data_IF_949225198557
#
_entry.id   IF_949225198557
#
_cell.length_a   1.000
_cell.length_b   1.000
_cell.length_c   1.000
_cell.angle_alpha   90.00
_cell.angle_beta   90.00
_cell.angle_gamma   90.00
#
_symmetry.space_group_name_H-M   'P 1'
#
loop_
_entity.id
_entity.type
_entity.pdbx_description
1 polymer ?
#
# COMPACT_ATOMS: atom_id res chain seq x y z
N UNK A 1 -1.97 8.31 -2.55
CA UNK A 1 -2.53 8.65 -3.51
C UNK A 1 -1.60 8.70 -4.90
N UNK A 2 -1.64 8.36 -5.51
CA UNK A 2 -0.84 7.90 -6.44
C UNK A 2 -0.17 8.71 -7.57
N UNK A 3 0.94 9.12 -7.43
CA UNK A 3 1.77 9.77 -8.47
C UNK A 3 2.36 9.31 -9.46
N UNK A 4 1.64 9.74 -10.68
CA UNK A 4 2.03 9.05 -12.07
C UNK A 4 3.92 9.67 -12.01
N UNK A 5 4.80 9.37 -11.62
CA UNK A 5 6.39 9.45 -12.29
C UNK A 5 6.23 9.95 -13.39
N UNK A 6 6.69 10.62 -14.45
CA UNK A 6 7.12 10.96 -15.51
C UNK A 6 8.59 10.06 -15.81
N UNK A 7 8.41 9.77 -16.94
CA UNK A 7 9.94 8.72 -17.57
C UNK A 7 11.18 8.89 -16.56
N UNK A 8 11.26 9.74 -16.99
CA UNK A 8 12.64 10.42 -16.45
C UNK A 8 12.94 10.35 -14.88
N UNK A 9 11.64 10.74 -14.08
CA UNK A 9 11.59 10.65 -12.58
C UNK A 9 11.74 9.03 -12.33
N UNK A 10 11.21 8.02 -13.03
CA UNK A 10 11.36 7.03 -12.86
C UNK A 10 12.87 6.32 -13.07
N UNK A 11 12.94 6.26 -13.57
CA UNK A 11 14.58 5.95 -14.23
C UNK A 11 15.64 6.51 -13.18
N UNK A 12 15.15 7.69 -12.68
CA UNK A 12 15.92 8.69 -11.64
C UNK A 12 15.95 7.44 -10.26
N UNK A 13 14.53 7.41 -9.71
CA UNK A 13 14.31 6.72 -8.75
C UNK A 13 14.61 5.09 -8.98
N UNK A 14 14.61 4.46 -9.77
CA UNK A 14 15.35 3.37 -10.31
C UNK A 14 16.58 3.00 -9.93
N UNK A 15 17.09 3.95 -10.04
CA UNK A 15 18.81 4.23 -10.04
C UNK A 15 18.74 4.20 -8.11
N UNK A 16 18.41 5.47 -7.91
CA UNK A 16 18.37 5.41 -6.42
C UNK A 16 17.97 4.46 -5.22
N UNK A 17 16.83 3.88 -5.28
CA UNK A 17 16.60 3.06 -4.93
C UNK A 17 17.71 1.55 -5.22
N UNK A 18 18.26 1.61 -6.53
CA UNK A 18 19.71 0.44 -6.53
C UNK A 18 20.39 0.43 -5.11
N UNK A 19 20.78 1.95 -5.31
CA UNK A 19 22.38 2.02 -4.48
C UNK A 19 21.72 1.88 -3.05
N UNK A 20 19.89 2.15 -2.85
CA UNK A 20 19.70 2.53 -1.42
C UNK A 20 19.45 0.94 -0.93
N UNK A 21 19.58 -0.23 -1.89
CA UNK A 21 19.11 -1.49 -1.17
C UNK A 21 19.53 -1.81 -0.19
N UNK A 22 20.77 -2.21 -0.09
CA UNK A 22 20.90 -2.63 1.18
C UNK A 22 20.78 -1.78 2.57
N UNK A 23 20.56 -0.15 2.57
CA UNK A 23 20.22 0.46 3.26
C UNK A 23 18.90 -0.19 4.12
N UNK A 24 18.01 -0.12 2.97
CA UNK A 24 16.51 0.06 2.87
C UNK A 24 16.30 -1.75 3.72
N UNK A 25 17.17 -2.51 3.24
CA UNK A 25 17.01 -3.89 3.69
C UNK A 25 16.94 -4.32 5.17
N UNK A 26 17.93 -3.71 5.64
CA UNK A 26 18.58 -3.38 7.23
C UNK A 26 17.19 -2.47 7.77
N UNK A 27 17.02 -1.68 7.78
CA UNK A 27 15.99 -0.42 8.18
C UNK A 27 14.59 -1.52 7.67
N UNK A 28 13.87 -2.28 7.11
CA UNK A 28 12.88 -2.58 6.61
C UNK A 28 13.39 -4.03 8.15
N UNK A 29 14.06 -4.73 8.03
CA UNK A 29 14.42 -5.74 9.29
C UNK A 29 13.68 -5.13 10.68
N UNK A 30 14.58 -4.26 10.60
CA UNK A 30 14.38 -3.57 12.42
C UNK A 30 13.02 -3.25 12.61
N UNK A 31 12.55 -2.56 11.24
CA UNK A 31 11.02 -2.09 11.29
C UNK A 31 10.06 -3.34 11.71
N UNK A 32 10.45 -4.25 10.67
CA UNK A 32 9.51 -5.84 11.31
C UNK A 32 9.41 -6.34 12.53
N UNK A 33 10.66 -6.19 13.41
CA UNK A 33 10.47 -6.43 14.96
C UNK A 33 9.52 -5.56 15.56
N UNK A 34 8.85 -4.31 15.33
CA UNK A 34 8.16 -3.59 16.14
C UNK A 34 6.98 -3.47 15.95
N UNK A 35 6.27 -2.88 16.25
CA UNK A 35 4.56 -3.47 16.29
C UNK A 35 4.56 -1.84 15.50
N UNK A 36 3.54 -1.72 14.41
CA UNK A 36 3.28 -0.60 14.01
C UNK A 36 2.33 0.16 14.59
N UNK A 37 2.84 1.73 14.04
CA UNK A 37 2.38 2.68 14.41
C UNK A 37 0.66 2.77 14.38
N UNK A 38 -0.32 3.28 15.21
CA UNK A 38 -1.02 3.72 14.88
C UNK A 38 -1.85 4.21 13.58
N UNK A 39 -0.86 5.45 13.19
CA UNK A 39 -1.36 5.64 12.13
C UNK A 39 -0.68 4.84 10.62
N UNK A 40 0.54 3.98 11.05
CA UNK A 40 0.75 3.36 9.93
C UNK A 40 -0.45 2.14 9.85
N UNK A 41 -1.09 1.61 10.40
CA UNK A 41 -2.39 0.71 10.66
C UNK A 41 -3.43 1.57 9.69
N UNK A 42 -3.92 2.68 10.34
CA UNK A 42 -4.77 3.95 9.11
C UNK A 42 -4.22 3.58 7.90
N UNK A 43 -3.37 3.74 7.55
CA UNK A 43 -3.02 3.76 5.80
C UNK A 43 -2.49 3.04 5.50
N UNK A 44 -2.57 1.29 6.02
CA UNK A 44 -2.33 0.63 5.53
C UNK A 44 -4.35 -0.13 5.52
N UNK A 45 -4.99 0.46 6.48
CA UNK A 45 -6.29 0.37 5.96
C UNK A 45 -6.91 1.04 4.59
N UNK A 46 -6.41 2.23 4.90
CA UNK A 46 -6.98 2.82 3.46
C UNK A 46 -6.31 2.08 2.21
N UNK A 47 -5.23 1.86 2.17
CA UNK A 47 -4.57 0.85 0.85
C UNK A 47 -5.39 0.20 0.88
N UNK A 48 -5.52 -0.76 1.46
CA UNK A 48 -6.92 -2.23 1.31
C UNK A 48 -7.94 -1.75 1.00
N UNK A 49 -8.56 -0.26 1.61
CA UNK A 49 -10.06 -0.03 0.89
C UNK A 49 -9.77 0.39 -0.85
N UNK A 50 -8.62 0.74 -1.11
CA UNK A 50 -8.34 1.16 -2.67
C UNK A 50 -8.00 -0.32 -3.45
N UNK A 51 -6.99 -1.03 -2.90
CA UNK A 51 -7.11 -2.04 -3.76
C UNK A 51 -8.17 -2.82 -4.00
N UNK A 52 -9.45 -3.01 -3.04
CA UNK A 52 -10.28 -3.60 -2.97
C UNK A 52 -11.15 -3.00 -4.20
N UNK A 53 -11.39 -1.65 -4.02
CA UNK A 53 -12.47 -1.21 -5.10
C UNK A 53 -11.44 -0.86 -6.53
N UNK A 54 -10.19 -0.92 -6.69
CA UNK A 54 -9.55 -1.02 -7.94
C UNK A 54 -9.70 -2.48 -8.25
N UNK A 55 -10.31 -3.30 -7.68
CA UNK A 55 -10.17 -5.36 -8.10
C UNK A 55 -12.06 -4.76 -8.72
N UNK A 56 -12.64 -4.29 -7.58
CA UNK A 56 -13.88 -4.18 -8.75
C UNK A 56 -14.34 -3.34 -10.13
N UNK A 57 -13.38 -2.21 -9.85
CA UNK A 57 -13.30 -1.26 -11.05
C UNK A 57 -12.70 -2.15 -12.23
N UNK A 58 -11.61 -3.22 -11.95
CA UNK A 58 -11.02 -3.27 -13.19
C UNK A 58 -11.52 -4.74 -13.25
N UNK A 59 -12.53 -5.19 -12.99
CA UNK A 59 -13.47 -6.37 -13.28
C UNK A 59 -12.61 -7.91 -13.15
N UNK A 60 -11.52 -7.94 -12.56
CA UNK A 60 -10.42 -9.43 -13.04
C UNK A 60 -9.15 -9.12 -13.33
N UNK A 61 -9.24 -7.87 -14.05
CA UNK A 61 -7.39 -7.16 -14.54
C UNK A 61 -6.65 -6.50 -13.68
N UNK A 62 -5.97 -7.06 -13.62
CA UNK A 62 -5.06 -5.99 -12.54
C UNK A 62 -4.30 -4.73 -13.19
N UNK A 63 -3.77 -4.22 -12.06
CA UNK A 63 -3.47 -2.35 -12.62
C UNK A 63 -1.90 -2.81 -13.09
N UNK A 64 -1.13 -3.76 -12.92
CA UNK A 64 -0.27 -3.91 -14.03
C UNK A 64 -0.43 -3.63 -15.26
N UNK A 65 -1.51 -4.24 -15.61
CA UNK A 65 -1.98 -4.62 -17.10
C UNK A 65 -2.06 -3.17 -17.97
N UNK A 66 -2.78 -2.39 -17.16
CA UNK A 66 -2.87 -0.77 -17.52
C UNK A 66 -1.85 -0.04 -18.04
N UNK A 67 -2.20 0.56 -19.53
CA UNK A 67 -0.80 1.10 -19.64
C UNK A 67 -0.83 2.87 -18.67
N UNK A 68 -0.43 4.08 -19.05
CA UNK A 68 -0.07 4.90 -18.70
C UNK A 68 -1.23 5.42 -18.47
N UNK A 69 -2.00 5.71 -19.54
CA UNK A 69 -3.42 6.35 -19.47
C UNK A 69 -4.48 6.01 -18.86
N UNK A 70 -4.82 4.17 -18.30
CA UNK A 70 -5.87 3.48 -18.22
C UNK A 70 -5.34 3.74 -16.48
N UNK A 71 -3.99 3.61 -15.69
CA UNK A 71 -3.40 4.36 -14.76
C UNK A 71 -4.40 5.38 -14.09
N UNK A 72 -3.87 6.65 -14.67
CA UNK A 72 -4.65 8.17 -14.50
C UNK A 72 -6.16 7.66 -14.31
N UNK A 73 -6.92 7.56 -15.64
CA UNK A 73 -7.89 7.34 -15.54
C UNK A 73 -8.42 6.73 -14.57
N UNK A 74 -8.47 5.33 -14.00
CA UNK A 74 -8.33 4.84 -12.29
C UNK A 74 -8.25 5.64 -11.53
N UNK A 75 -7.14 6.65 -11.57
CA UNK A 75 -6.99 7.41 -10.42
C UNK A 75 -7.95 8.61 -10.49
N UNK A 76 -8.53 9.00 -11.61
CA UNK A 76 -9.23 10.35 -11.44
C UNK A 76 -10.78 9.22 -10.98
N UNK A 77 -11.42 8.01 -11.68
CA UNK A 77 -12.23 7.31 -10.77
C UNK A 77 -11.77 6.93 -9.23
N UNK A 78 -10.89 7.12 -8.86
CA UNK A 78 -10.65 6.68 -7.34
C UNK A 78 -10.80 8.02 -6.76
N UNK A 79 -10.41 9.29 -6.99
CA UNK A 79 -10.31 10.46 -6.60
C UNK A 79 -11.57 10.90 -6.03
N UNK A 80 -12.82 10.29 -7.12
CA UNK A 80 -13.95 10.97 -7.05
C UNK A 80 -15.01 10.12 -5.67
N UNK A 81 -14.46 8.83 -5.39
CA UNK A 81 -14.59 7.30 -4.66
C UNK A 81 -13.63 8.12 -3.05
N UNK A 82 -13.51 9.20 -2.73
CA UNK A 82 -12.29 9.11 -1.73
C UNK A 82 -13.02 8.84 -0.49
N UNK A 83 -14.56 9.57 -0.33
CA UNK A 83 -15.50 9.04 0.96
C UNK A 83 -16.02 7.44 0.84
N UNK A 84 -15.86 6.63 -0.37
CA UNK A 84 -16.35 5.67 0.00
C UNK A 84 -14.83 4.70 0.31
N UNK A 85 -13.98 5.04 0.04
CA UNK A 85 -12.74 4.79 0.69
C UNK A 85 -12.23 4.47 2.16
N UNK A 86 -12.91 6.19 2.74
CA UNK A 86 -12.50 6.36 3.88
C UNK A 86 -13.72 5.66 5.06
N UNK A 87 -14.78 5.00 4.46
CA UNK A 87 -15.89 4.46 5.24
C UNK A 87 -15.15 3.26 4.94
N UNK A 88 -15.29 2.45 4.16
CA UNK A 88 -14.22 1.07 4.16
C UNK A 88 -13.01 0.96 4.95
N UNK A 89 -12.32 1.69 4.83
CA UNK A 89 -10.75 1.62 5.55
C UNK A 89 -11.65 1.88 7.21
N UNK A 90 -12.60 2.75 7.39
CA UNK A 90 -12.80 2.42 8.80
C UNK A 90 -13.63 1.27 9.26
N UNK A 91 -14.04 0.58 8.82
CA UNK A 91 -14.57 -1.22 8.49
C UNK A 91 -13.56 -2.14 8.32
N UNK A 92 -12.29 -1.57 7.74
CA UNK A 92 -11.19 -2.65 7.76
C UNK A 92 -10.21 -2.36 8.97
N UNK A 93 -10.34 -1.41 9.35
CA UNK A 93 -8.95 -1.18 10.80
C UNK A 93 -9.11 -2.44 12.07
N UNK A 94 -10.24 -2.64 12.16
CA UNK A 94 -10.12 -3.61 13.11
C UNK A 94 -9.61 -4.83 13.12
N UNK A 95 -9.67 -5.28 11.32
CA UNK A 95 -9.30 -6.56 10.87
C UNK A 95 -7.65 -6.31 11.00
N UNK A 96 -7.57 -5.09 10.87
CA UNK A 96 -5.99 -4.57 10.04
C UNK A 96 -5.05 -4.62 11.87
N UNK A 97 -5.66 -4.27 12.88
CA UNK A 97 -5.33 -4.66 14.31
C UNK A 97 -4.93 -6.08 14.83
N UNK A 98 -6.22 -6.64 14.52
CA UNK A 98 -6.13 -7.97 14.68
C UNK A 98 -4.87 -9.13 13.71
N UNK A 99 -4.69 -8.49 12.54
CA UNK A 99 -3.36 -9.62 11.92
C UNK A 99 -2.26 -8.55 12.37
N UNK A 100 -1.90 -7.41 12.31
CA UNK A 100 -0.86 -7.10 13.21
C UNK A 100 -0.70 -7.78 14.57
N UNK A 101 -1.60 -7.92 15.39
CA UNK A 101 -1.51 -8.60 16.74
C UNK A 101 -1.02 -9.92 16.96
N UNK A 102 -1.56 -10.94 15.71
CA UNK A 102 -1.35 -12.13 15.38
C UNK A 102 0.07 -12.13 14.90
N UNK A 103 0.17 -11.45 13.95
CA UNK A 103 2.09 -11.37 13.48
C UNK A 103 2.84 -10.92 14.80
N UNK A 104 2.76 -10.04 15.50
CA UNK A 104 3.35 -9.69 16.49
C UNK A 104 3.69 -11.45 17.82
N UNK A 105 2.29 -11.92 18.07
CA UNK A 105 2.57 -13.21 18.78
C UNK A 105 2.82 -14.42 17.93
N UNK A 106 2.74 -14.29 16.42
CA UNK A 106 3.66 -15.43 15.67
C UNK A 106 4.94 -15.44 15.83
N UNK A 107 5.64 -14.04 15.86
CA UNK A 107 7.11 -13.87 16.00
C UNK A 107 7.36 -14.25 17.26
N UNK A 108 7.00 -13.91 18.36
CA UNK A 108 7.06 -14.31 19.82
C UNK A 108 7.36 -15.86 20.15
N UNK A 109 6.42 -15.95 19.39
CA UNK A 109 6.38 -18.20 19.73
C UNK A 109 7.66 -18.50 18.46
N UNK A 110 8.15 -17.60 17.55
CA UNK A 110 9.24 -18.35 16.83
C UNK A 110 10.49 -18.24 17.34
N UNK A 111 10.54 -16.71 18.34
CA UNK A 111 12.11 -16.20 18.93
C UNK A 111 11.82 -17.29 20.41
#
# INVERSE_FOLDING_TARGET
MFEVLSIAARKKLARTMKMKGKMIARKRAIAMKKKASPAKLKTRAQKKAVDLLVQKILKGRKRSDLGQAGKEELEKKLKKKTAVIKKIAKKLLPQIKKAESERMAKKGEQE
#
